data_IF_098489956059
#
_entry.id   IF_098489956059
#
_cell.length_a   1.000
_cell.length_b   1.000
_cell.length_c   1.000
_cell.angle_alpha   90.00
_cell.angle_beta   90.00
_cell.angle_gamma   90.00
#
_symmetry.space_group_name_H-M   'P 1'
#
loop_
_entity.id
_entity.type
_entity.pdbx_description
1 polymer ?
#
# COMPACT_ATOMS: atom_id res chain seq x y z
N UNK A 1 52.15 -25.26 -7.16
CA UNK A 1 51.70 -26.62 -6.74
C UNK A 1 50.56 -26.97 -5.72
N UNK A 2 49.18 -27.41 -6.07
CA UNK A 2 49.06 -28.43 -6.69
C UNK A 2 47.33 -28.44 -6.86
N UNK A 3 46.90 -28.69 -8.18
CA UNK A 3 45.26 -28.44 -8.53
C UNK A 3 44.76 -29.95 -7.98
N UNK A 4 43.21 -30.24 -8.02
CA UNK A 4 42.49 -31.35 -7.59
C UNK A 4 41.32 -30.99 -8.71
N UNK A 5 41.28 -31.57 -9.80
CA UNK A 5 40.61 -32.31 -10.52
C UNK A 5 39.11 -32.96 -9.99
N UNK A 6 38.26 -32.54 -10.96
CA UNK A 6 36.99 -33.28 -11.46
C UNK A 6 37.17 -34.27 -12.03
N UNK A 7 36.17 -35.20 -11.60
CA UNK A 7 35.48 -36.17 -12.95
C UNK A 7 34.50 -36.78 -12.21
N UNK A 8 33.14 -37.05 -13.62
CA UNK A 8 31.98 -37.46 -12.86
C UNK A 8 32.23 -39.07 -13.43
N UNK A 9 30.44 -39.29 -13.04
CA UNK A 9 30.48 -41.13 -13.01
C UNK A 9 29.20 -41.16 -14.13
N UNK A 10 29.66 -41.96 -15.09
CA UNK A 10 28.90 -42.37 -16.03
C UNK A 10 28.38 -43.86 -16.03
N UNK A 11 27.36 -44.39 -15.92
CA UNK A 11 26.57 -45.90 -15.96
C UNK A 11 26.08 -45.88 -17.28
N UNK A 12 26.50 -47.06 -18.02
CA UNK A 12 26.17 -47.59 -19.11
C UNK A 12 24.92 -48.58 -19.06
N UNK A 13 24.28 -48.48 -20.00
CA UNK A 13 23.02 -49.57 -20.64
C UNK A 13 23.17 -50.33 -21.83
N UNK A 14 22.55 -51.83 -20.75
CA UNK A 14 22.10 -52.30 -22.26
C UNK A 14 21.36 -53.43 -21.83
N UNK A 15 20.82 -54.03 -23.10
CA UNK A 15 20.03 -55.12 -22.67
C UNK A 15 18.72 -55.12 -22.71
N UNK A 16 17.91 -56.22 -23.72
CA UNK A 16 16.58 -56.54 -24.08
C UNK A 16 15.63 -57.55 -23.73
N UNK A 17 14.49 -57.21 -24.25
CA UNK A 17 13.48 -58.19 -24.15
C UNK A 17 12.90 -59.41 -22.71
N UNK A 18 11.71 -59.55 -23.08
CA UNK A 18 10.59 -59.75 -23.51
C UNK A 18 9.38 -59.90 -22.91
N UNK A 19 8.06 -59.61 -23.43
CA UNK A 19 6.47 -60.13 -23.10
C UNK A 19 6.08 -60.39 -21.98
N UNK A 20 5.13 -59.67 -21.56
CA UNK A 20 3.69 -60.08 -20.86
C UNK A 20 2.25 -59.11 -21.37
N UNK A 21 1.31 -59.64 -21.75
CA UNK A 21 0.21 -59.37 -22.10
C UNK A 21 -0.69 -59.05 -20.26
N UNK A 22 -1.43 -57.83 -20.49
CA UNK A 22 -2.97 -57.75 -20.01
C UNK A 22 -3.64 -56.52 -20.35
N UNK A 23 -4.64 -56.55 -20.72
CA UNK A 23 -5.87 -55.87 -20.80
C UNK A 23 -6.10 -54.17 -20.64
N UNK A 24 -6.23 -52.84 -21.83
CA UNK A 24 -7.00 -52.07 -21.16
C UNK A 24 -7.83 -52.19 -20.90
N UNK A 25 -7.75 -51.36 -19.31
CA UNK A 25 -9.11 -50.29 -18.86
C UNK A 25 -8.91 -49.18 -19.68
N UNK A 26 -9.92 -48.36 -20.24
CA UNK A 26 -10.27 -47.02 -20.28
C UNK A 26 -10.70 -46.39 -18.80
N UNK A 27 -10.18 -45.61 -18.61
CA UNK A 27 -10.67 -44.84 -17.28
C UNK A 27 -10.91 -43.39 -18.63
N UNK A 28 -12.61 -42.88 -17.66
CA UNK A 28 -12.84 -41.66 -18.38
C UNK A 28 -12.50 -40.50 -18.20
N UNK A 29 -11.90 -39.72 -18.82
CA UNK A 29 -11.25 -38.62 -18.68
C UNK A 29 -12.60 -37.36 -18.10
N UNK A 30 -12.37 -37.28 -16.96
CA UNK A 30 -13.19 -36.10 -16.53
C UNK A 30 -12.50 -34.75 -17.04
N UNK A 31 -12.98 -34.29 -18.00
CA UNK A 31 -12.91 -32.53 -18.10
C UNK A 31 -13.39 -31.70 -17.01
N UNK A 32 -12.50 -31.65 -16.09
CA UNK A 32 -12.68 -30.13 -14.85
C UNK A 32 -12.76 -29.16 -16.01
N UNK A 33 -14.21 -28.66 -16.14
CA UNK A 33 -14.53 -26.97 -15.95
C UNK A 33 -13.70 -26.30 -15.25
N UNK A 34 -12.58 -25.99 -15.54
CA UNK A 34 -12.17 -24.92 -14.83
C UNK A 34 -12.72 -23.28 -15.38
N UNK A 35 -13.41 -23.06 -14.27
CA UNK A 35 -14.20 -21.83 -14.07
C UNK A 35 -13.61 -20.80 -14.01
N UNK A 36 -13.07 -20.13 -15.56
CA UNK A 36 -12.81 -18.86 -15.39
C UNK A 36 -13.74 -17.83 -14.72
N UNK A 37 -13.26 -17.62 -14.04
CA UNK A 37 -14.00 -15.92 -12.78
C UNK A 37 -13.23 -14.77 -14.49
N UNK A 38 -15.03 -14.41 -15.15
CA UNK A 38 -14.53 -13.50 -15.67
C UNK A 38 -14.43 -12.17 -15.38
N UNK A 39 -13.49 -12.01 -14.49
CA UNK A 39 -13.22 -10.38 -13.63
C UNK A 39 -14.10 -9.60 -15.19
N UNK A 40 -15.27 -9.35 -14.07
CA UNK A 40 -16.68 -8.29 -14.81
C UNK A 40 -15.46 -6.74 -15.06
N UNK A 41 -14.67 -6.20 -16.17
CA UNK A 41 -14.34 -5.17 -16.50
C UNK A 41 -15.66 -4.63 -16.21
N UNK A 42 -15.97 -4.00 -15.21
CA UNK A 42 -16.77 -2.59 -15.02
C UNK A 42 -16.77 -1.81 -15.65
N UNK A 43 -16.91 -1.12 -16.30
CA UNK A 43 -16.68 0.55 -16.92
C UNK A 43 -16.63 1.12 -16.10
N UNK A 44 -15.44 2.16 -16.07
CA UNK A 44 -14.56 3.26 -14.90
C UNK A 44 -14.09 3.89 -15.63
N UNK A 45 -14.17 5.11 -14.49
CA UNK A 45 -13.05 6.24 -14.49
C UNK A 45 -12.31 6.10 -14.04
N UNK A 46 -10.90 5.97 -14.97
CA UNK A 46 -9.82 6.07 -14.39
C UNK A 46 -8.56 6.95 -14.89
N UNK A 47 -7.93 7.67 -13.74
CA UNK A 47 -7.40 8.91 -14.01
C UNK A 47 -5.92 8.48 -13.03
N UNK A 48 -4.67 9.06 -14.11
CA UNK A 48 -3.91 9.00 -13.61
C UNK A 48 -3.38 9.98 -12.86
N UNK A 49 -2.91 10.12 -11.38
CA UNK A 49 -3.22 11.20 -10.92
C UNK A 49 -1.49 11.78 -10.34
N UNK A 50 -0.70 11.07 -10.43
CA UNK A 50 0.85 11.30 -10.12
C UNK A 50 1.42 10.11 -11.30
N UNK A 51 2.69 10.42 -11.70
CA UNK A 51 3.49 9.18 -12.48
C UNK A 51 4.91 9.68 -12.28
N UNK A 52 5.64 9.00 -12.38
CA UNK A 52 7.06 9.09 -13.15
C UNK A 52 7.42 9.97 -14.18
N UNK A 53 6.82 9.98 -14.96
CA UNK A 53 7.35 10.68 -15.74
C UNK A 53 5.96 12.16 -16.04
N UNK A 54 5.35 12.46 -15.08
CA UNK A 54 3.91 13.01 -15.20
C UNK A 54 3.96 13.78 -13.64
N UNK A 55 4.43 15.35 -13.29
CA UNK A 55 4.52 15.40 -11.89
C UNK A 55 2.99 15.87 -11.52
N UNK A 56 2.70 15.44 -10.54
CA UNK A 56 1.35 16.00 -9.56
C UNK A 56 1.05 17.25 -9.76
N UNK A 57 -0.28 17.20 -10.49
CA UNK A 57 -1.35 18.58 -11.03
C UNK A 57 -2.41 18.88 -10.40
N UNK A 58 -2.12 19.90 -9.25
CA UNK A 58 -3.86 20.25 -8.76
C UNK A 58 -5.02 20.26 -9.50
N UNK A 59 -5.71 19.54 -9.41
CA UNK A 59 -7.15 18.93 -10.13
C UNK A 59 -8.19 18.41 -9.76
N UNK A 60 -9.52 18.89 -9.61
CA UNK A 60 -10.64 17.96 -8.71
C UNK A 60 -11.67 17.56 -9.32
N UNK A 61 -12.34 16.61 -9.46
CA UNK A 61 -12.71 15.55 -10.19
C UNK A 61 -14.14 15.05 -9.01
N UNK A 62 -15.57 15.81 -9.94
CA UNK A 62 -16.59 15.47 -9.10
C UNK A 62 -17.35 14.51 -9.80
N UNK A 63 -18.54 14.16 -8.99
CA UNK A 63 -19.53 12.95 -9.72
C UNK A 63 -20.23 14.02 -10.40
N UNK A 64 -20.47 15.10 -10.01
CA UNK A 64 -21.17 16.05 -11.60
C UNK A 64 -20.24 16.05 -12.84
N UNK A 65 -19.16 16.45 -12.78
CA UNK A 65 -18.38 16.30 -13.94
C UNK A 65 -18.18 15.00 -14.55
N UNK A 66 -18.57 13.96 -13.90
CA UNK A 66 -18.49 12.10 -14.33
C UNK A 66 -19.98 12.14 -14.84
N UNK A 67 -21.33 13.00 -14.68
CA UNK A 67 -22.37 12.53 -14.83
C UNK A 67 -23.23 11.45 -14.10
N UNK A 68 -22.28 11.03 -12.77
CA UNK A 68 -22.66 9.98 -11.50
C UNK A 68 -24.19 10.89 -10.94
N UNK A 69 -24.96 9.98 -10.74
CA UNK A 69 -26.43 9.40 -10.51
C UNK A 69 -26.07 9.17 -9.16
N UNK A 70 -26.04 10.24 -8.19
CA UNK A 70 -26.21 9.80 -6.76
C UNK A 70 -27.04 10.92 -5.58
N UNK A 71 -27.13 10.68 -4.90
CA UNK A 71 -27.65 11.51 -3.57
C UNK A 71 -26.91 12.54 -2.95
N UNK A 72 -25.33 11.34 -2.93
CA UNK A 72 -24.30 11.76 -2.28
C UNK A 72 -23.12 12.14 -2.85
N UNK A 73 -23.31 13.60 -3.31
CA UNK A 73 -22.37 13.88 -4.67
C UNK A 73 -21.30 13.92 -4.26
N UNK A 74 -20.05 13.46 -4.60
CA UNK A 74 -18.51 13.25 -3.99
C UNK A 74 -17.70 14.15 -4.96
N UNK A 75 -16.79 14.56 -3.99
CA UNK A 75 -15.27 15.19 -4.91
C UNK A 75 -13.97 14.35 -4.27
N UNK A 76 -13.20 14.71 -5.63
CA UNK A 76 -11.74 14.33 -5.21
C UNK A 76 -11.02 15.50 -5.45
N UNK A 77 -9.46 16.14 -4.83
CA UNK A 77 -8.85 16.71 -4.81
C UNK A 77 -7.64 16.38 -4.60
N UNK A 78 -6.61 16.80 -6.09
CA UNK A 78 -5.20 16.41 -5.56
C UNK A 78 -4.96 18.13 -5.35
N UNK A 79 -4.08 18.22 -4.90
CA UNK A 79 -2.94 19.55 -4.38
C UNK A 79 -2.00 19.26 -3.46
N UNK A 80 -0.93 20.40 -4.04
CA UNK A 80 0.61 20.69 -3.97
C UNK A 80 0.57 21.71 -2.70
N UNK A 81 1.13 21.06 -1.01
CA UNK A 81 1.06 21.94 -0.32
C UNK A 81 2.38 22.77 -0.33
N UNK A 82 2.35 24.19 0.39
CA UNK A 82 3.12 25.02 0.32
C UNK A 82 3.82 25.24 1.65
N UNK A 83 4.93 26.02 1.85
CA UNK A 83 5.27 26.69 2.83
C UNK A 83 6.09 25.79 4.04
N UNK A 84 7.28 26.20 4.84
CA UNK A 84 7.85 25.55 5.69
C UNK A 84 8.45 24.12 5.30
N UNK A 85 8.52 22.82 5.92
CA UNK A 85 8.91 21.27 5.74
C UNK A 85 7.91 20.62 5.09
N UNK A 86 6.62 21.09 4.85
CA UNK A 86 5.45 20.62 3.63
C UNK A 86 5.79 21.04 1.85
N UNK A 87 6.76 21.80 1.97
CA UNK A 87 6.62 22.21 0.79
C UNK A 87 6.66 21.19 -0.58
N UNK A 88 6.22 21.49 -1.91
CA UNK A 88 6.07 20.08 -2.31
C UNK A 88 5.12 18.63 -2.11
N UNK A 89 4.51 18.75 -0.96
CA UNK A 89 3.71 17.79 0.00
C UNK A 89 2.73 17.69 -1.38
N UNK A 90 2.22 16.15 -1.95
CA UNK A 90 0.83 16.08 -2.71
C UNK A 90 0.14 15.62 -1.73
N UNK A 91 -1.10 15.93 -1.84
CA UNK A 91 -1.72 16.04 -0.69
C UNK A 91 -3.32 15.11 -1.64
N UNK A 92 -4.31 14.07 -1.11
CA UNK A 92 -5.26 13.99 -2.01
C UNK A 92 -6.08 13.72 -1.04
N UNK A 93 -7.56 15.07 -1.35
CA UNK A 93 -8.63 14.99 -0.76
C UNK A 93 -10.13 13.76 -1.31
N UNK A 94 -10.15 13.47 -0.65
CA UNK A 94 -11.85 12.84 -1.01
C UNK A 94 -12.81 13.09 -0.21
N UNK A 95 -14.02 13.83 -0.11
CA UNK A 95 -15.39 14.02 -0.02
C UNK A 95 -16.27 13.04 -0.53
N UNK A 96 -16.67 12.24 -0.08
CA UNK A 96 -17.75 11.38 -0.36
C UNK A 96 -19.01 11.74 -0.37
N UNK A 97 -19.15 12.69 0.18
CA UNK A 97 -20.55 13.28 0.71
C UNK A 97 -21.16 13.03 1.82
N UNK A 98 -20.05 12.56 2.50
CA UNK A 98 -20.43 11.81 4.46
C UNK A 98 -19.37 11.49 4.75
N UNK A 99 -18.29 11.06 4.46
CA UNK A 99 -16.80 11.21 5.04
C UNK A 99 -16.03 11.82 4.39
N UNK A 100 -14.94 12.83 5.05
CA UNK A 100 -14.49 13.43 4.55
C UNK A 100 -12.68 12.81 4.98
N UNK A 101 -12.02 12.59 3.67
CA UNK A 101 -10.04 12.02 4.16
C UNK A 101 -9.42 12.22 3.62
N UNK A 102 -8.20 12.73 4.02
CA UNK A 102 -7.06 13.42 3.76
C UNK A 102 -5.80 11.96 3.29
N UNK A 103 -5.48 12.02 2.20
CA UNK A 103 -4.14 10.79 1.39
C UNK A 103 -2.79 11.59 1.18
N UNK A 104 -1.78 10.68 1.66
CA UNK A 104 -0.59 11.87 1.24
C UNK A 104 0.15 10.73 0.75
N UNK A 105 0.18 10.75 -0.44
CA UNK A 105 0.92 10.29 -1.89
C UNK A 105 2.62 10.41 -1.52
N UNK A 106 2.73 11.58 -1.46
CA UNK A 106 4.71 11.98 -0.98
C UNK A 106 4.77 11.34 0.46
N UNK A 107 3.78 10.63 1.13
CA UNK A 107 4.67 10.54 2.67
C UNK A 107 3.53 8.99 2.91
N UNK A 108 3.77 7.91 1.63
CA UNK A 108 3.63 6.29 1.72
C UNK A 108 2.29 6.03 1.58
N UNK A 109 1.20 7.05 0.93
CA UNK A 109 -0.30 6.76 0.96
C UNK A 109 -0.69 6.73 2.23
N UNK A 110 0.11 7.61 3.40
CA UNK A 110 -0.34 6.91 4.77
C UNK A 110 -2.35 8.52 4.68
N UNK A 111 -2.87 7.69 5.47
CA UNK A 111 -4.27 8.84 5.65
C UNK A 111 -3.56 9.85 6.90
N UNK A 112 -3.68 10.98 6.24
CA UNK A 112 -3.78 12.02 7.36
C UNK A 112 -5.09 11.89 8.16
N UNK A 113 -5.91 12.03 7.69
CA UNK A 113 -7.10 12.21 9.05
C UNK A 113 -8.52 11.69 8.03
N UNK A 114 -9.62 11.50 8.54
CA UNK A 114 -10.97 11.52 8.20
C UNK A 114 -11.89 12.03 9.37
N UNK A 115 -13.11 12.68 8.59
CA UNK A 115 -14.21 13.04 9.20
C UNK A 115 -15.35 12.61 8.93
N UNK A 116 -16.57 12.49 9.63
CA UNK A 116 -17.71 12.20 9.11
C UNK A 116 -18.46 13.05 10.37
N UNK A 117 -19.52 14.39 9.62
CA UNK A 117 -19.74 15.35 10.46
C UNK A 117 -19.03 15.97 10.89
N UNK A 118 -18.93 16.36 12.66
CA UNK A 118 -18.22 17.06 12.96
C UNK A 118 -17.14 16.42 13.99
N UNK A 119 -17.09 14.64 13.81
CA UNK A 119 -16.32 13.56 14.37
C UNK A 119 -15.18 14.18 13.69
N UNK A 120 -14.27 13.78 13.72
CA UNK A 120 -12.51 13.66 13.50
C UNK A 120 -11.86 12.24 13.67
N UNK A 121 -12.10 11.30 13.04
CA UNK A 121 -10.57 10.48 13.20
C UNK A 121 -9.53 10.67 13.07
N UNK A 122 -8.52 10.84 13.67
CA UNK A 122 -7.13 11.05 14.22
C UNK A 122 -6.60 11.79 15.51
N UNK A 123 -5.21 11.93 15.47
CA UNK A 123 -4.95 13.18 16.93
C UNK A 123 -4.29 14.34 16.60
N UNK A 124 -4.00 15.46 17.30
CA UNK A 124 -3.39 16.51 18.04
C UNK A 124 -2.00 16.53 17.56
N UNK A 125 -0.71 15.86 16.63
CA UNK A 125 0.43 16.01 16.99
C UNK A 125 1.07 17.85 17.22
N UNK A 126 2.31 17.46 17.56
CA UNK A 126 3.11 18.90 17.70
C UNK A 126 3.96 19.13 16.38
N UNK A 127 3.86 18.34 15.70
CA UNK A 127 4.12 18.29 13.91
C UNK A 127 3.23 19.07 13.42
N UNK A 128 2.84 19.85 13.29
CA UNK A 128 1.91 20.63 12.17
C UNK A 128 1.59 20.65 10.46
N UNK A 129 3.42 20.51 10.13
CA UNK A 129 3.33 20.51 8.46
C UNK A 129 3.26 18.85 8.48
N UNK A 130 2.60 18.75 7.54
CA UNK A 130 2.78 17.73 6.51
C UNK A 130 4.08 17.15 5.92
N UNK A 131 4.70 17.22 6.62
CA UNK A 131 6.55 17.14 6.20
C UNK A 131 7.09 16.21 5.14
N UNK A 132 7.40 16.85 4.08
CA UNK A 132 8.21 16.45 3.27
C UNK A 132 8.99 15.14 3.56
N UNK A 133 9.38 13.90 3.23
CA UNK A 133 10.37 13.39 3.46
C UNK A 133 12.03 13.52 3.00
N UNK A 134 11.92 14.71 1.81
CA UNK A 134 13.03 15.56 1.50
C UNK A 134 13.90 16.30 2.93
N UNK A 135 13.21 16.42 3.66
CA UNK A 135 13.46 17.19 5.01
C UNK A 135 13.40 16.56 5.93
N UNK A 136 13.33 15.53 6.20
CA UNK A 136 13.17 13.82 7.25
C UNK A 136 14.98 13.43 6.93
N UNK A 137 15.27 13.22 8.49
CA UNK A 137 16.73 12.43 8.78
C UNK A 137 16.09 11.38 9.52
N UNK A 138 15.88 10.09 9.15
CA UNK A 138 15.20 8.73 9.20
C UNK A 138 16.35 8.49 10.38
N UNK A 139 17.91 8.64 10.15
CA UNK A 139 19.19 8.19 11.26
C UNK A 139 19.05 9.52 12.24
N UNK A 140 18.44 10.16 12.24
CA UNK A 140 18.75 11.36 13.16
C UNK A 140 17.87 10.83 14.74
N UNK A 141 18.65 11.65 15.46
CA UNK A 141 18.16 11.47 17.16
C UNK A 141 18.27 9.80 17.52
N UNK A 142 19.45 9.20 16.84
CA UNK A 142 19.48 7.90 17.12
C UNK A 142 18.77 6.85 16.31
N UNK A 143 17.83 7.26 15.47
CA UNK A 143 16.94 6.33 14.47
C UNK A 143 15.84 6.50 14.89
N UNK A 144 15.40 8.19 15.92
CA UNK A 144 14.06 8.31 15.70
C UNK A 144 13.85 9.23 14.68
N UNK A 145 14.02 9.94 14.12
CA UNK A 145 13.92 10.91 12.69
C UNK A 145 12.60 11.03 12.33
N UNK A 146 12.10 9.62 12.14
CA UNK A 146 10.69 9.27 11.93
C UNK A 146 9.53 10.34 12.29
N UNK A 147 10.00 10.26 14.10
CA UNK A 147 9.33 11.44 14.87
C UNK A 147 8.94 12.94 14.49
N UNK A 148 9.83 13.15 13.46
CA UNK A 148 9.70 14.53 12.98
C UNK A 148 8.84 14.97 11.96
N UNK A 149 8.01 13.98 11.30
CA UNK A 149 7.23 14.11 10.44
C UNK A 149 5.39 13.28 10.79
N UNK A 150 5.55 12.58 11.94
CA UNK A 150 4.55 12.31 12.28
C UNK A 150 3.41 12.69 13.33
N UNK A 151 1.97 12.62 12.22
CA UNK A 151 0.79 13.46 12.59
C UNK A 151 -0.21 12.51 12.07
N UNK A 152 0.09 11.73 11.69
CA UNK A 152 -1.67 10.71 10.58
C UNK A 152 -2.02 9.73 11.11
N UNK A 153 -3.23 9.95 10.80
CA UNK A 153 -4.51 9.19 11.49
C UNK A 153 -3.88 7.19 11.22
N UNK A 154 -3.77 7.01 10.15
CA UNK A 154 -3.02 5.83 9.44
C UNK A 154 -2.10 5.64 9.47
N UNK A 155 -0.75 5.76 9.45
CA UNK A 155 0.85 5.35 8.77
C UNK A 155 0.90 4.17 9.13
N UNK A 156 1.72 3.85 7.65
CA UNK A 156 2.28 2.45 7.17
C UNK A 156 3.75 2.39 7.56
N UNK A 157 3.87 1.74 8.71
CA UNK A 157 5.02 1.32 9.61
C UNK A 157 5.38 0.10 8.86
N UNK A 158 6.66 -0.33 7.85
CA UNK A 158 7.23 -1.01 7.47
C UNK A 158 8.02 -0.72 6.23
N UNK A 159 8.16 -1.27 4.86
CA UNK A 159 8.08 -3.32 5.26
C UNK A 159 8.91 -3.98 5.71
N UNK A 160 10.41 -3.50 4.91
CA UNK A 160 11.61 -4.04 5.24
C UNK A 160 11.85 -4.61 7.02
N UNK A 161 11.37 -3.39 7.81
CA UNK A 161 11.50 -3.73 9.17
C UNK A 161 10.22 -2.68 10.05
N UNK A 162 9.97 -3.09 11.07
CA UNK A 162 8.79 -2.28 12.11
C UNK A 162 9.39 -2.37 13.31
N UNK A 163 9.35 -0.96 14.04
CA UNK A 163 9.65 -1.21 15.60
C UNK A 163 10.07 -0.03 15.78
N UNK A 164 10.68 0.12 17.27
CA UNK A 164 11.50 1.31 17.75
C UNK A 164 12.93 0.69 17.00
N UNK A 165 13.69 1.88 17.25
CA UNK A 165 15.24 2.02 16.78
C UNK A 165 16.10 0.92 17.25
N UNK A 166 16.72 0.06 16.47
CA UNK A 166 18.40 -0.84 16.93
C UNK A 166 18.55 -1.39 15.59
N UNK A 167 19.97 -1.67 16.46
CA UNK A 167 21.09 -2.36 15.97
C UNK A 167 20.67 -4.05 15.77
N UNK A 168 20.77 -3.96 14.33
CA UNK A 168 20.81 -5.54 13.97
C UNK A 168 21.30 -5.76 13.08
N UNK A 169 22.44 -6.81 12.99
CA UNK A 169 23.75 -7.38 12.57
C UNK A 169 24.66 -6.12 11.69
N UNK A 170 24.93 -5.13 12.82
CA UNK A 170 25.71 -3.66 12.65
C UNK A 170 24.96 -2.59 11.74
N UNK A 171 23.95 -2.97 11.18
CA UNK A 171 22.80 -1.58 10.45
C UNK A 171 21.89 -1.37 11.95
N UNK A 172 21.81 -0.12 11.57
CA UNK A 172 20.84 0.69 12.92
C UNK A 172 19.91 0.59 11.95
N UNK A 173 18.55 -0.16 12.29
CA UNK A 173 16.93 0.22 11.75
C UNK A 173 16.32 1.00 12.41
N UNK A 174 16.01 1.91 11.77
CA UNK A 174 15.66 3.51 11.96
C UNK A 174 13.62 3.27 12.85
N UNK A 175 13.53 3.84 13.53
CA UNK A 175 11.85 3.64 13.60
C UNK A 175 10.96 3.27 12.49
N UNK A 176 10.24 2.82 12.75
CA UNK A 176 8.93 2.22 12.19
C UNK A 176 9.22 2.16 10.90
N UNK A 177 10.51 1.63 10.21
CA UNK A 177 10.67 1.62 8.47
C UNK A 177 10.80 2.93 7.80
N UNK A 178 10.50 2.54 6.47
CA UNK A 178 10.73 3.92 5.25
C UNK A 178 9.40 3.57 4.66
N UNK A 179 8.19 3.24 4.30
CA UNK A 179 6.95 3.07 4.10
C UNK A 179 6.51 4.60 4.17
N UNK A 180 6.01 5.01 5.61
CA UNK A 180 5.37 6.34 5.48
C UNK A 180 6.14 7.44 4.72
N UNK A 181 7.43 7.11 4.77
CA UNK A 181 8.56 8.43 4.12
C UNK A 181 8.94 7.92 2.64
N UNK A 182 8.17 7.05 2.36
CA UNK A 182 8.45 6.54 0.80
C UNK A 182 7.24 7.47 -0.21
N UNK A 183 7.96 8.25 -1.45
CA UNK A 183 7.06 9.24 -2.38
C UNK A 183 6.29 8.01 -2.85
N UNK A 184 4.81 8.13 -3.40
CA UNK A 184 4.85 7.14 -3.85
C UNK A 184 4.75 7.30 -5.69
N UNK A 185 5.51 6.00 -6.02
CA UNK A 185 5.97 6.32 -7.63
C UNK A 185 5.03 6.47 -8.66
N UNK A 186 3.64 6.30 -8.54
CA UNK A 186 2.52 6.14 -9.08
C UNK A 186 1.53 6.15 -8.21
N UNK A 187 0.48 7.26 -8.63
CA UNK A 187 -1.07 7.26 -7.96
C UNK A 187 -2.41 7.49 -9.16
N UNK A 188 -3.10 6.50 -8.68
CA UNK A 188 -4.18 6.49 -9.50
C UNK A 188 -5.67 6.26 -9.16
N UNK A 189 -6.31 7.01 -9.58
CA UNK A 189 -8.14 6.91 -9.24
C UNK A 189 -9.27 6.10 -9.90
N UNK A 190 -9.46 5.36 -9.36
CA UNK A 190 -10.22 4.50 -9.83
C UNK A 190 -11.63 4.89 -9.50
N UNK A 191 -12.85 5.14 -10.64
CA UNK A 191 -14.28 5.10 -9.79
C UNK A 191 -15.35 3.88 -11.00
N UNK A 192 -16.03 3.29 -10.26
CA UNK A 192 -16.92 2.60 -11.01
C UNK A 192 -17.99 3.28 -11.42
N UNK A 193 -18.01 2.76 -12.83
CA UNK A 193 -19.46 3.45 -13.29
C UNK A 193 -20.52 3.40 -12.92
N UNK A 194 -20.86 2.13 -12.22
CA UNK A 194 -22.10 1.82 -11.83
C UNK A 194 -22.45 1.91 -10.07
N UNK A 195 -23.32 1.80 -9.62
CA UNK A 195 -23.73 1.88 -8.28
C UNK A 195 -23.07 0.66 -7.29
N UNK A 196 -22.51 1.07 -6.32
CA UNK A 196 -22.65 1.54 -5.30
C UNK A 196 -21.28 3.32 -6.05
N UNK A 197 -20.91 3.01 -7.41
CA UNK A 197 -19.79 4.17 -7.64
C UNK A 197 -18.38 3.64 -6.59
N UNK A 198 -17.81 2.52 -6.00
CA UNK A 198 -16.81 2.62 -5.81
C UNK A 198 -15.80 3.14 -5.63
N UNK A 199 -15.21 4.50 -5.14
CA UNK A 199 -13.87 5.44 -5.07
C UNK A 199 -12.80 4.38 -4.48
N UNK A 200 -11.77 3.87 -5.71
CA UNK A 200 -10.41 2.92 -4.94
C UNK A 200 -9.23 4.28 -5.11
N UNK A 201 -8.38 4.91 -4.59
CA UNK A 201 -7.02 5.25 -4.98
C UNK A 201 -6.49 4.89 -4.53
N UNK A 202 -5.47 4.14 -5.39
CA UNK A 202 -4.22 3.42 -5.37
C UNK A 202 -3.28 3.91 -5.91
N UNK A 203 -2.24 3.44 -4.66
CA UNK A 203 -0.49 4.13 -5.25
C UNK A 203 0.15 2.56 -5.07
N UNK A 204 1.26 3.40 -5.84
CA UNK A 204 2.68 2.12 -6.19
C UNK A 204 3.87 2.99 -4.97
N UNK A 205 4.10 2.16 -3.96
CA UNK A 205 5.21 2.20 -3.43
C UNK A 205 6.54 1.24 -3.44
N UNK A 206 7.48 2.06 -3.62
CA UNK A 206 8.99 1.04 -4.00
C UNK A 206 10.08 1.19 -2.61
N UNK A 207 10.15 -0.20 -1.96
CA UNK A 207 11.54 -0.24 -1.27
C UNK A 207 12.47 -0.72 -1.57
N UNK A 208 13.58 -0.20 -2.23
CA UNK A 208 14.44 -1.06 -3.21
C UNK A 208 15.90 -0.38 -2.65
N UNK A 209 16.42 -1.50 -2.81
CA UNK A 209 18.15 -1.36 -2.88
C UNK A 209 19.06 -2.21 -3.44
N UNK A 210 19.89 -1.80 -3.95
CA UNK A 210 20.66 -3.25 -4.14
C UNK A 210 21.53 -3.55 -3.57
N UNK A 211 21.68 -4.91 -3.96
CA UNK A 211 21.98 -6.35 -2.99
C UNK A 211 21.14 -7.03 -1.61
N UNK A 212 19.91 -5.61 -1.39
CA UNK A 212 19.44 -6.00 -0.28
C UNK A 212 17.81 -6.03 -0.02
N UNK A 213 16.64 -5.23 -0.70
CA UNK A 213 15.39 -5.83 -1.01
C UNK A 213 14.96 -5.38 -2.36
N UNK A 214 13.72 -5.58 -2.88
CA UNK A 214 13.44 -4.94 -4.07
C UNK A 214 11.77 -5.24 -3.49
N UNK A 215 11.04 -4.50 -2.82
CA UNK A 215 9.53 -4.57 -2.39
C UNK A 215 8.82 -3.61 -3.07
N UNK A 216 8.09 -4.18 -3.84
CA UNK A 216 6.91 -3.06 -4.97
C UNK A 216 5.19 -3.08 -3.33
N UNK A 217 5.07 -2.12 -3.33
CA UNK A 217 3.55 -2.34 -2.20
C UNK A 217 2.55 -1.57 -3.08
N UNK A 218 1.75 -2.43 -3.57
CA UNK A 218 0.28 -1.62 -4.09
C UNK A 218 -1.03 -1.64 -3.02
N UNK A 219 -0.65 -0.08 -2.85
CA UNK A 219 -1.78 0.69 -1.57
C UNK A 219 -2.56 0.70 -2.20
N UNK A 220 -4.03 0.27 -2.06
CA UNK A 220 -4.92 0.75 -2.01
C UNK A 220 -6.27 1.44 -1.21
N UNK A 221 -6.57 2.24 -0.84
CA UNK A 221 -7.99 2.93 0.17
C UNK A 221 -9.46 2.96 -1.19
N UNK A 222 -10.00 2.21 -0.35
CA UNK A 222 -11.71 2.49 -1.04
C UNK A 222 -12.49 3.01 -0.15
N UNK A 223 -13.73 3.75 -0.99
CA UNK A 223 -14.84 4.20 0.15
C UNK A 223 -16.02 4.35 -0.94
N UNK A 224 -17.06 4.71 -0.64
CA UNK A 224 -18.38 4.57 -1.25
C UNK A 224 -18.86 6.04 -1.69
N UNK A 225 -19.64 6.78 -2.11
CA UNK A 225 -20.70 7.71 -2.13
C UNK A 225 -21.49 7.50 -0.88
N UNK A 226 -21.57 8.36 0.39
CA UNK A 226 -22.40 8.41 1.36
C UNK A 226 -21.50 7.12 2.29
N UNK A 227 -20.40 6.56 2.28
CA UNK A 227 -20.14 5.60 3.09
C UNK A 227 -19.72 6.27 4.48
N UNK A 228 -19.57 6.04 6.21
CA UNK A 228 -19.07 6.22 7.47
C UNK A 228 -18.00 5.65 7.10
N UNK A 229 -17.50 4.64 6.09
CA UNK A 229 -16.30 3.77 6.14
C UNK A 229 -15.41 4.03 4.59
N UNK A 230 -14.08 3.65 5.22
CA UNK A 230 -12.85 3.71 4.10
C UNK A 230 -12.58 1.84 4.24
N UNK A 231 -11.71 1.76 3.83
CA UNK A 231 -10.81 0.00 3.80
C UNK A 231 -9.79 0.43 2.85
N UNK A 232 -8.54 -0.13 3.46
CA UNK A 232 -7.07 -0.45 3.10
C UNK A 232 -7.18 -1.85 2.57
N UNK A 233 -6.68 -1.90 1.47
CA UNK A 233 -6.35 -3.14 0.94
C UNK A 233 -5.20 -3.41 -0.09
N UNK A 234 -4.04 -3.75 0.48
CA UNK A 234 -2.77 -2.96 0.29
C UNK A 234 -1.91 -4.95 0.34
N UNK A 235 -1.56 -4.55 -0.84
CA UNK A 235 -0.71 -5.97 -1.22
C UNK A 235 1.12 -5.56 -1.30
N UNK A 236 1.82 -6.03 -0.71
CA UNK A 236 3.16 -6.49 -1.30
C UNK A 236 3.98 -7.30 -1.47
N UNK A 237 4.49 -7.36 -1.95
CA UNK A 237 5.27 -8.07 -3.42
C UNK A 237 6.50 -7.98 -2.97
N UNK A 238 7.03 -9.10 -2.83
CA UNK A 238 8.83 -9.44 -3.12
C UNK A 238 9.44 -9.95 -4.49
N UNK A 239 9.81 -8.79 -5.38
CA UNK A 239 9.99 -8.70 -6.45
C UNK A 239 11.33 -9.76 -6.30
N UNK A 240 12.07 -9.87 -5.76
CA UNK A 240 13.63 -10.66 -5.41
C UNK A 240 13.58 -11.56 -5.44
N UNK A 241 14.73 -12.37 -6.44
CA UNK A 241 15.02 -13.44 -6.45
C UNK A 241 15.18 -14.54 -4.96
N UNK A 242 15.26 -14.00 -4.24
CA UNK A 242 15.89 -14.24 -2.74
C UNK A 242 14.08 -14.19 -1.79
N UNK A 243 14.18 -14.97 -0.68
CA UNK A 243 13.24 -14.93 0.45
C UNK A 243 13.75 -13.30 1.39
N UNK A 244 12.73 -13.27 1.82
CA UNK A 244 13.19 -11.76 2.62
C UNK A 244 12.12 -11.64 3.68
N UNK A 245 12.54 -11.26 4.96
CA UNK A 245 11.42 -10.93 6.25
C UNK A 245 11.10 -9.76 5.78
N UNK A 246 9.39 -9.48 6.47
CA UNK A 246 9.10 -8.65 5.94
C UNK A 246 7.85 -8.25 7.26
N UNK A 247 8.26 -6.60 7.73
CA UNK A 247 6.86 -6.56 8.87
C UNK A 247 5.74 -5.35 8.71
N UNK A 248 4.96 -5.73 9.60
CA UNK A 248 3.63 -4.74 8.85
C UNK A 248 3.13 -3.86 10.06
N UNK A 249 2.86 -2.81 10.31
CA UNK A 249 2.09 -2.44 11.44
C UNK A 249 0.97 -0.94 10.42
N UNK A 250 -0.18 -1.56 10.61
CA UNK A 250 -0.91 -0.42 10.07
C UNK A 250 -1.23 0.92 11.18
N UNK A 251 -0.01 1.36 11.64
CA UNK A 251 -0.57 2.50 12.83
C UNK A 251 -1.63 3.30 13.00
N UNK A 252 -3.01 3.17 13.75
CA UNK A 252 -3.97 4.00 13.45
C UNK A 252 -3.97 4.58 15.12
N UNK A 253 -3.99 5.58 14.82
CA UNK A 253 -4.04 6.61 16.06
C UNK A 253 -5.30 7.44 16.48
N UNK A 254 -5.93 7.51 17.65
CA UNK A 254 -6.93 8.31 17.79
C UNK A 254 -7.05 9.27 19.28
N UNK A 255 -7.82 9.98 19.25
CA UNK A 255 -7.62 10.88 20.12
C UNK A 255 -8.73 11.56 20.40
N UNK A 256 -9.10 12.73 20.98
CA UNK A 256 -10.30 13.18 21.30
C UNK A 256 -11.09 13.16 19.87
N UNK A 257 -12.85 13.14 19.30
CA UNK A 257 -13.52 12.82 21.16
C UNK A 257 -13.81 10.62 21.30
N UNK A 258 -12.48 10.49 20.73
CA UNK A 258 -12.98 9.00 21.07
C UNK A 258 -12.17 8.41 22.09
N UNK A 259 -10.79 9.19 22.63
CA UNK A 259 -9.81 9.20 23.89
C UNK A 259 -9.96 10.32 24.78
N UNK A 260 -11.10 9.91 25.69
CA UNK A 260 -11.20 10.68 26.76
C UNK A 260 -11.29 9.87 28.16
N UNK A 261 -11.52 10.58 29.21
CA UNK A 261 -11.62 9.50 30.58
C UNK A 261 -12.85 9.02 30.67
N UNK A 262 -12.59 7.42 30.89
CA UNK A 262 -13.80 6.67 30.52
C UNK A 262 -13.42 5.80 29.11
N UNK A 263 -12.95 6.33 28.66
CA UNK A 263 -12.61 5.53 27.04
C UNK A 263 -12.09 3.96 27.42
N UNK A 264 -12.37 3.26 26.14
CA UNK A 264 -12.36 1.70 26.56
C UNK A 264 -11.75 1.30 25.79
N UNK A 265 -10.66 0.28 24.96
CA UNK A 265 -10.40 -0.46 24.42
C UNK A 265 -11.68 -2.00 24.26
N UNK A 266 -11.97 -2.63 23.34
CA UNK A 266 -12.86 -3.37 23.11
C UNK A 266 -11.92 -4.27 21.95
N UNK A 267 -11.36 -5.68 22.21
CA UNK A 267 -11.02 -6.40 21.31
C UNK A 267 -11.36 -7.80 21.51
N UNK A 268 -11.46 -8.37 20.73
CA UNK A 268 -11.80 -9.95 20.73
C UNK A 268 -10.41 -10.48 21.40
N UNK A 269 -10.27 -11.38 22.33
CA UNK A 269 -9.04 -12.13 22.94
C UNK A 269 -9.04 -13.48 23.10
#
# INVERSE_FOLDING_TARGET
MTAETFNPVQHTHNSNKSEGHTLMKTLPLLVGLSALSLASSAFAWDYVLLDTDKPAQNQQITSKQLGVKTDKPFTITLRTLHGGRQEGVSIVEIDNGTMKLSVVPTRGMNVLQASVGDVRMGWDSPVKDVVNPAFIELNGRGGLGWLEGFNELVARCGYEWVGHPGMDNGELLTLHGRAANIPASKVTLHIDEKPPYAISLKGELKEQAFKKVDFSVQTELVTEPGSTRFSLNDTLTNNGDYPKEYQALYHSNFSTPFLEQGARFEAPV
#
